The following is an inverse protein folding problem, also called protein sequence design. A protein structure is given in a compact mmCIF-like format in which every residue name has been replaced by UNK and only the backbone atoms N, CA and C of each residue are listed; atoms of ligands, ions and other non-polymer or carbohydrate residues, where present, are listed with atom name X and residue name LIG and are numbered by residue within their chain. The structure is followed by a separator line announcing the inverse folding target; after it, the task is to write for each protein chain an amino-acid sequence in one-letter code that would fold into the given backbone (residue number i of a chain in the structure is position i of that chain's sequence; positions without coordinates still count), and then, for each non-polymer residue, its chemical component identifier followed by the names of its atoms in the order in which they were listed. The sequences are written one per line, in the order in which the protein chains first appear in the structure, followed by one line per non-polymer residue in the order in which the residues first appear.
data_IF_032037446423
#
_entry.id   IF_032037446423
#
_cell.length_a   1.000
_cell.length_b   1.000
_cell.length_c   1.000
_cell.angle_alpha   90.00
_cell.angle_beta   90.00
_cell.angle_gamma   90.00
#
_symmetry.space_group_name_H-M   'P 1'
#
loop_
_entity.id
_entity.type
_entity.pdbx_description
1 polymer ?
#
# COMPACT_ATOMS: atom_id res chain seq x y z
N UNK A 1 -0.22 4.81 -22.23
CA UNK A 1 -1.54 5.52 -21.38
C UNK A 1 -1.89 4.37 -20.26
N UNK A 2 -1.84 4.81 -19.36
CA UNK A 2 -1.90 3.64 -18.10
C UNK A 2 -3.34 3.56 -17.91
N UNK A 3 -3.45 2.00 -17.44
CA UNK A 3 -4.87 1.57 -17.69
C UNK A 3 -5.20 0.65 -16.64
N UNK A 4 -6.43 1.11 -15.45
CA UNK A 4 -6.42 -0.50 -14.63
C UNK A 4 -7.56 -0.83 -14.68
N UNK A 5 -7.91 -2.76 -14.76
CA UNK A 5 -9.12 -3.55 -15.19
C UNK A 5 -9.40 -4.23 -14.31
N UNK A 6 -10.37 -4.61 -13.93
CA UNK A 6 -10.88 -5.82 -13.19
C UNK A 6 -10.18 -7.15 -13.89
N UNK A 7 -9.84 -8.30 -12.79
CA UNK A 7 -9.24 -9.32 -13.60
C UNK A 7 -10.61 -10.46 -13.24
N UNK A 8 -11.00 -10.42 -14.54
CA UNK A 8 -12.03 -11.94 -15.02
C UNK A 8 -11.55 -12.67 -14.89
N UNK A 9 -11.83 -14.42 -14.94
CA UNK A 9 -10.94 -15.23 -15.75
C UNK A 9 -10.86 -15.34 -17.17
N UNK A 10 -11.20 -13.93 -17.99
CA UNK A 10 -10.85 -14.43 -19.45
C UNK A 10 -9.21 -13.72 -19.18
N UNK A 11 -8.90 -12.63 -18.24
CA UNK A 11 -8.05 -11.49 -18.07
C UNK A 11 -6.72 -12.10 -17.22
N UNK A 12 -6.88 -13.75 -16.60
CA UNK A 12 -5.78 -14.00 -15.91
C UNK A 12 -4.83 -14.22 -17.04
N UNK A 13 -4.31 -14.48 -18.31
CA UNK A 13 -3.42 -14.45 -18.94
C UNK A 13 -3.13 -12.82 -19.31
N UNK A 14 -3.64 -12.27 -19.06
CA UNK A 14 -3.41 -10.25 -18.74
C UNK A 14 -2.10 -9.78 -17.44
N UNK A 15 -1.92 -11.01 -16.42
CA UNK A 15 -1.33 -10.93 -15.77
C UNK A 15 0.34 -10.96 -16.17
N UNK A 16 1.16 -10.07 -15.29
CA UNK A 16 2.59 -9.74 -15.03
C UNK A 16 3.12 -11.58 -14.76
N UNK A 17 4.53 -11.87 -15.08
CA UNK A 17 5.16 -13.04 -14.71
C UNK A 17 5.07 -12.87 -13.16
N UNK A 18 5.30 -12.09 -12.69
CA UNK A 18 5.15 -11.91 -11.14
C UNK A 18 3.70 -12.23 -10.56
N UNK A 19 2.88 -11.20 -10.83
CA UNK A 19 1.72 -11.46 -10.89
C UNK A 19 0.78 -12.88 -10.66
N UNK A 20 1.36 -13.42 -11.74
CA UNK A 20 1.01 -14.89 -12.32
C UNK A 20 1.24 -16.06 -11.85
N UNK A 21 2.84 -16.02 -11.36
CA UNK A 21 2.93 -17.25 -10.68
C UNK A 21 3.43 -16.86 -9.26
N UNK A 22 3.11 -15.74 -8.59
CA UNK A 22 2.92 -15.99 -7.51
C UNK A 22 1.46 -16.30 -6.73
N UNK A 23 2.46 -16.94 -5.68
CA UNK A 23 0.94 -17.99 -4.90
C UNK A 23 1.08 -17.56 -3.32
N UNK A 24 2.15 -16.56 -2.68
CA UNK A 24 2.19 -16.29 -1.35
C UNK A 24 0.70 -16.41 -0.82
N UNK A 25 -0.39 -15.83 -1.02
CA UNK A 25 -1.40 -15.48 -0.29
C UNK A 25 -2.03 -16.73 -0.78
N UNK A 26 -2.27 -17.10 -1.54
CA UNK A 26 -3.20 -18.77 -2.07
C UNK A 26 -2.59 -20.24 -1.14
N UNK A 27 -1.39 -19.71 -0.38
CA UNK A 27 -1.04 -21.30 -0.35
C UNK A 27 -0.35 -21.05 1.67
N UNK A 28 -0.79 -21.83 2.43
CA UNK A 28 -0.75 -21.55 3.97
C UNK A 28 0.96 -21.72 3.87
N UNK A 29 2.06 -22.07 3.30
CA UNK A 29 3.20 -22.24 3.50
C UNK A 29 3.53 -23.80 3.82
N UNK A 30 2.59 -24.48 4.18
CA UNK A 30 2.85 -25.72 4.96
C UNK A 30 3.18 -27.12 3.89
N UNK A 31 3.58 -26.39 3.05
CA UNK A 31 3.75 -27.71 1.79
C UNK A 31 4.80 -28.61 2.20
N UNK A 32 4.51 -29.86 1.99
CA UNK A 32 5.67 -31.26 2.22
C UNK A 32 6.37 -30.74 1.00
N UNK A 33 7.92 -30.95 0.63
CA UNK A 33 8.86 -30.65 -0.48
C UNK A 33 8.80 -31.64 -1.25
N UNK A 34 7.68 -32.78 -1.27
CA UNK A 34 7.47 -34.08 -1.98
C UNK A 34 6.44 -33.75 -2.63
N UNK A 35 5.68 -32.89 -3.35
CA UNK A 35 4.63 -32.49 -3.99
C UNK A 35 4.98 -31.58 -4.69
N UNK A 36 5.55 -31.53 -6.32
CA UNK A 36 5.38 -31.10 -7.26
C UNK A 36 4.01 -30.76 -7.37
N UNK A 37 4.06 -28.97 -7.55
CA UNK A 37 3.22 -28.26 -7.90
C UNK A 37 3.54 -26.84 -8.83
N UNK A 38 2.77 -26.72 -9.58
CA UNK A 38 2.51 -25.42 -10.50
C UNK A 38 2.29 -24.64 -9.71
N UNK A 39 3.00 -23.35 -9.37
CA UNK A 39 2.54 -22.06 -9.02
C UNK A 39 1.85 -21.14 -9.75
N UNK A 40 1.51 -21.39 -11.57
CA UNK A 40 0.95 -20.78 -11.84
C UNK A 40 -0.53 -21.23 -12.00
N UNK A 41 -0.52 -23.37 -12.20
CA UNK A 41 -1.88 -23.31 -12.32
C UNK A 41 -2.37 -23.56 -10.69
N UNK A 42 -1.58 -23.07 -9.47
CA UNK A 42 -2.13 -22.83 -8.64
C UNK A 42 -3.02 -21.71 -8.04
N UNK A 43 -2.29 -20.13 -8.96
CA UNK A 43 -2.68 -18.96 -8.81
C UNK A 43 -3.84 -18.96 -9.87
N UNK A 44 -3.89 -19.45 -11.01
CA UNK A 44 -5.56 -19.43 -11.91
C UNK A 44 -6.29 -20.60 -11.10
N UNK A 45 -6.09 -21.63 -10.18
CA UNK A 45 -6.94 -22.46 -9.76
C UNK A 45 -7.65 -21.33 -8.43
N UNK A 46 -6.99 -20.47 -7.80
CA UNK A 46 -7.45 -19.96 -7.03
C UNK A 46 -8.48 -18.30 -7.49
N UNK A 47 -7.90 -18.09 -8.55
CA UNK A 47 -8.23 -16.89 -9.37
C UNK A 47 -10.10 -17.55 -9.80
N UNK A 48 -9.68 -18.33 -10.05
CA UNK A 48 -11.11 -19.72 -11.04
C UNK A 48 -12.05 -19.44 -9.70
N UNK A 49 -11.49 -20.30 -8.71
CA UNK A 49 -12.39 -20.61 -7.31
C UNK A 49 -13.00 -19.25 -6.49
N UNK A 50 -12.29 -17.90 -6.26
CA UNK A 50 -12.34 -16.62 -6.05
C UNK A 50 -13.68 -16.09 -6.68
N UNK A 51 -13.61 -16.03 -8.32
CA UNK A 51 -14.20 -15.79 -9.25
C UNK A 51 -15.44 -16.54 -9.24
N UNK A 52 -15.52 -17.55 -9.42
CA UNK A 52 -17.03 -18.32 -9.36
C UNK A 52 -17.90 -17.93 -8.11
N UNK A 53 -16.61 -18.03 -6.75
CA UNK A 53 -17.88 -18.08 -5.39
C UNK A 53 -18.24 -16.69 -5.21
N UNK A 54 -17.50 -15.76 -5.33
CA UNK A 54 -17.80 -14.54 -4.80
C UNK A 54 -17.37 -13.08 -5.88
N UNK A 55 -16.65 -13.38 -7.15
CA UNK A 55 -16.57 -12.39 -8.12
C UNK A 55 -14.97 -11.77 -8.24
N UNK A 56 -14.85 -10.69 -9.08
CA UNK A 56 -14.02 -10.41 -9.15
C UNK A 56 -12.84 -10.36 -7.97
N UNK A 57 -11.91 -10.65 -8.17
CA UNK A 57 -11.16 -11.05 -7.01
C UNK A 57 -9.43 -9.94 -7.31
N UNK A 58 -9.14 -9.12 -8.51
CA UNK A 58 -7.89 -8.53 -8.48
C UNK A 58 -8.63 -7.34 -9.36
N UNK A 59 -7.45 -6.37 -9.52
CA UNK A 59 -7.54 -5.26 -10.40
C UNK A 59 -5.94 -5.68 -11.04
N UNK A 60 -6.02 -4.88 -12.18
CA UNK A 60 -4.51 -5.35 -13.18
C UNK A 60 -4.28 -4.21 -13.96
N UNK A 61 -3.17 -3.45 -13.54
CA UNK A 61 -2.49 -2.33 -14.34
C UNK A 61 -1.56 -2.51 -15.14
N UNK A 62 -1.85 -1.38 -16.39
CA UNK A 62 -1.56 -1.57 -17.58
C UNK A 62 -0.71 -0.65 -18.60
N UNK A 63 0.29 -0.39 -19.16
CA UNK A 63 0.46 0.41 -20.14
C UNK A 63 0.73 -0.31 -21.54
N UNK A 64 -0.40 0.25 -22.27
CA UNK A 64 -0.93 -0.33 -23.53
C UNK A 64 -1.34 -1.88 -23.21
N UNK A 65 -0.47 -2.99 -23.91
CA UNK A 65 -0.70 -4.62 -23.89
C UNK A 65 0.58 -5.09 -22.78
N UNK A 66 1.62 -4.33 -22.22
CA UNK A 66 2.34 -4.49 -21.22
C UNK A 66 0.84 -4.16 -19.74
N UNK A 67 1.42 -5.61 -18.92
CA UNK A 67 0.66 -5.36 -17.34
C UNK A 67 2.34 -4.94 -16.51
N UNK A 68 2.03 -3.74 -15.89
CA UNK A 68 2.53 -3.22 -14.68
C UNK A 68 2.57 -3.91 -13.65
N UNK A 69 1.61 -4.28 -13.32
CA UNK A 69 1.01 -4.73 -11.97
C UNK A 69 -0.43 -5.60 -11.97
N UNK A 70 -0.73 -5.58 -10.21
CA UNK A 70 -1.99 -6.84 -9.76
C UNK A 70 -2.00 -6.08 -8.55
N UNK A 71 -3.05 -6.16 -7.85
CA UNK A 71 -3.28 -6.60 -6.99
C UNK A 71 -4.72 -7.66 -6.58
N UNK A 72 -4.64 -8.47 -5.13
CA UNK A 72 -5.26 -9.08 -5.26
C UNK A 72 -6.42 -8.98 -3.96
N UNK A 73 -7.49 -9.42 -4.10
CA UNK A 73 -8.39 -9.04 -2.68
C UNK A 73 -9.76 -10.41 -2.99
N UNK A 74 -9.91 -10.67 -1.56
CA UNK A 74 -10.42 -11.52 -1.32
C UNK A 74 -11.54 -11.92 0.08
N UNK A 75 -12.65 -12.66 0.19
CA UNK A 75 -13.37 -12.71 2.09
C UNK A 75 -11.96 -13.26 2.02
N UNK A 76 -11.90 -13.35 3.34
CA UNK A 76 -10.57 -13.99 4.45
C UNK A 76 -10.09 -15.83 4.65
N UNK A 77 -11.61 -16.12 4.54
CA UNK A 77 -11.97 -17.02 4.48
C UNK A 77 -11.50 -17.89 2.97
N UNK A 78 -11.52 -17.07 2.21
CA UNK A 78 -11.36 -17.78 0.53
C UNK A 78 -9.16 -17.58 0.46
N UNK A 79 -8.85 -17.01 1.32
CA UNK A 79 -7.27 -16.79 1.22
C UNK A 79 -6.43 -17.48 2.68
N UNK A 80 -5.88 -18.48 1.76
CA UNK A 80 -5.52 -19.68 2.90
C UNK A 80 -4.44 -19.08 3.85
N UNK A 81 -3.47 -18.87 3.39
CA UNK A 81 -2.62 -17.73 4.36
C UNK A 81 -2.80 -17.03 5.33
N UNK A 82 -3.84 -16.11 5.45
CA UNK A 82 -4.74 -15.16 6.28
C UNK A 82 -4.82 -15.90 7.63
N UNK A 83 -4.70 -17.21 7.55
CA UNK A 83 -5.08 -17.61 9.05
C UNK A 83 -3.47 -17.59 9.39
N UNK A 84 -2.17 -17.53 8.68
CA UNK A 84 -0.90 -18.16 9.08
C UNK A 84 -0.38 -16.92 9.76
N UNK A 85 -0.99 -15.40 9.80
CA UNK A 85 -0.49 -14.51 10.36
C UNK A 85 -0.75 -14.20 11.80
N UNK A 86 0.49 -13.57 12.53
CA UNK A 86 -0.07 -13.26 14.06
C UNK A 86 -1.17 -12.36 14.63
N UNK A 87 -1.69 -11.31 13.74
CA UNK A 87 -2.42 -10.77 13.90
C UNK A 87 -4.23 -10.87 13.66
N UNK A 88 -4.17 -12.24 13.19
CA UNK A 88 -5.53 -13.18 12.95
C UNK A 88 -6.46 -12.77 13.70
N UNK A 89 -7.13 -13.19 13.62
CA UNK A 89 -8.45 -12.90 12.26
C UNK A 89 -8.42 -11.90 12.19
N UNK A 90 -8.93 -11.68 10.61
CA UNK A 90 -9.58 -10.62 9.48
C UNK A 90 -10.43 -10.31 10.33
N UNK A 91 -11.25 -8.85 10.21
CA UNK A 91 -12.73 -8.81 10.42
C UNK A 91 -13.15 -9.29 9.50
N UNK A 92 -14.74 -9.65 10.11
CA UNK A 92 -15.58 -10.28 9.58
C UNK A 92 -16.47 -9.56 8.43
N UNK A 93 -16.30 -8.34 8.76
CA UNK A 93 -17.11 -7.17 7.38
C UNK A 93 -15.76 -7.06 6.87
N UNK A 94 -14.91 -7.26 6.41
CA UNK A 94 -13.76 -6.50 5.98
C UNK A 94 -13.10 -7.64 4.67
N UNK A 95 -12.81 -7.17 3.39
CA UNK A 95 -12.55 -8.01 2.64
C UNK A 95 -10.93 -7.88 2.69
N UNK A 96 -9.44 -8.70 2.59
CA UNK A 96 -8.96 -9.10 2.69
C UNK A 96 -7.96 -8.22 1.62
N UNK A 97 -6.97 -7.60 1.87
CA UNK A 97 -5.96 -7.14 0.24
C UNK A 97 -4.71 -8.02 0.42
N UNK A 98 -4.81 -9.27 -0.14
CA UNK A 98 -4.52 -10.41 -0.55
C UNK A 98 -3.29 -10.35 -1.64
N UNK A 99 -2.27 -9.08 -1.24
CA UNK A 99 -1.71 -8.62 -1.92
C UNK A 99 -1.20 -7.80 -3.30
N UNK A 100 -0.11 -7.11 -3.74
CA UNK A 100 -0.05 -6.68 -4.51
C UNK A 100 1.33 -6.89 -5.07
N UNK A 101 1.23 -6.96 -6.75
CA UNK A 101 2.64 -7.07 -7.14
C UNK A 101 2.82 -5.92 -8.54
N UNK A 102 4.14 -5.81 -7.89
CA UNK A 102 4.13 -4.73 -9.48
C UNK A 102 5.36 -5.14 -9.65
N UNK A 103 5.22 -4.61 -11.41
CA UNK A 103 6.30 -5.14 -12.56
C UNK A 103 7.38 -4.66 -12.59
N UNK A 104 8.74 -4.91 -12.99
CA UNK A 104 9.74 -3.73 -13.04
C UNK A 104 9.47 -3.07 -14.21
N UNK A 105 9.84 -1.92 -14.02
CA UNK A 105 9.66 -0.66 -14.74
C UNK A 105 8.36 -0.46 -15.14
N UNK A 106 7.66 -0.82 -13.63
CA UNK A 106 6.15 -0.35 -13.96
C UNK A 106 6.56 1.71 -13.56
N UNK A 107 5.47 2.40 -13.92
CA UNK A 107 5.51 3.71 -13.65
C UNK A 107 5.26 3.62 -11.90
N UNK A 108 5.96 4.70 -11.02
CA UNK A 108 5.26 4.87 -9.73
C UNK A 108 4.43 4.72 -8.99
N UNK A 109 3.28 5.41 -9.71
CA UNK A 109 1.79 5.32 -9.40
C UNK A 109 1.37 4.23 -9.41
N UNK A 110 1.60 3.11 -10.05
CA UNK A 110 1.74 1.69 -10.56
C UNK A 110 0.36 1.27 -9.01
N UNK A 111 1.42 1.12 -7.99
CA UNK A 111 0.76 0.83 -6.48
C UNK A 111 -0.12 1.67 -5.97
N UNK A 112 -0.49 2.95 -5.79
CA UNK A 112 -1.27 4.06 -5.27
C UNK A 112 -2.73 3.19 -6.25
N UNK A 113 -2.65 3.32 -7.56
CA UNK A 113 -3.10 3.39 -8.34
C UNK A 113 -4.61 2.12 -8.78
N UNK A 114 -3.66 0.88 -8.38
CA UNK A 114 -3.62 -0.23 -8.27
C UNK A 114 -4.35 0.03 -6.62
N UNK A 115 -4.51 0.28 -5.52
CA UNK A 115 -5.22 0.46 -4.51
C UNK A 115 -6.73 1.47 -4.79
N UNK A 116 -6.23 2.22 -5.41
CA UNK A 116 -7.56 3.68 -5.63
C UNK A 116 -8.58 2.09 -6.36
N UNK A 117 -7.92 2.02 -7.45
CA UNK A 117 -8.87 0.58 -7.98
C UNK A 117 -10.08 -0.16 -7.06
N UNK A 118 -8.73 -0.95 -6.64
CA UNK A 118 -9.62 -1.74 -5.27
C UNK A 118 -10.35 -1.42 -4.07
N UNK A 119 -9.99 0.09 -3.97
CA UNK A 119 -10.77 0.78 -3.00
C UNK A 119 -12.37 1.35 -3.78
N UNK A 120 -12.14 1.70 -4.75
CA UNK A 120 -13.48 2.04 -5.68
C UNK A 120 -13.97 1.05 -6.06
N UNK A 121 -13.97 -0.46 -6.20
CA UNK A 121 -14.84 -1.47 -6.82
C UNK A 121 -15.36 -2.35 -5.22
N UNK A 122 -14.76 -2.45 -4.46
CA UNK A 122 -15.11 -2.79 -3.14
C UNK A 122 -16.01 -1.94 -2.88
N UNK A 123 -15.72 -0.14 -3.08
CA UNK A 123 -17.13 0.70 -2.39
C UNK A 123 -18.20 0.29 -3.53
N UNK A 124 -18.25 0.01 -4.86
CA UNK A 124 -19.55 -0.15 -5.56
C UNK A 124 -20.11 -1.14 -5.22
N UNK A 125 -19.62 -2.60 -4.48
CA UNK A 125 -20.37 -3.71 -4.13
C UNK A 125 -21.03 -3.70 -2.81
N UNK A 126 -20.74 -2.28 -2.25
CA UNK A 126 -21.44 -2.14 -0.89
C UNK A 126 -20.48 -2.64 0.03
N UNK A 127 -19.12 -2.99 0.38
CA UNK A 127 -18.25 -3.45 0.84
C UNK A 127 -17.66 -2.20 2.10
N UNK A 128 -17.76 -2.91 2.96
CA UNK A 128 -17.44 -1.33 4.43
C UNK A 128 -16.21 -1.39 4.50
N UNK A 129 -15.45 -1.98 4.28
CA UNK A 129 -13.76 -2.11 5.35
C UNK A 129 -13.08 -3.16 4.25
N UNK A 130 -11.88 -2.83 4.31
CA UNK A 130 -10.47 -3.46 3.74
C UNK A 130 -9.68 -3.90 4.57
N UNK A 131 -8.88 -4.95 5.01
CA UNK A 131 -7.86 -5.16 6.00
C UNK A 131 -7.24 -5.74 5.29
N UNK A 132 -5.41 -5.25 5.86
CA UNK A 132 -4.74 -5.71 5.18
C UNK A 132 -3.74 -6.01 6.19
N UNK A 133 -2.54 -6.93 6.03
CA UNK A 133 -1.49 -7.41 6.92
C UNK A 133 -0.02 -6.51 5.85
N UNK A 134 0.29 -5.11 6.95
CA UNK A 134 1.34 -4.96 6.43
C UNK A 134 3.01 -5.67 7.03
N UNK A 135 3.95 -5.02 6.21
CA UNK A 135 5.04 -5.33 6.85
C UNK A 135 6.04 -3.66 7.40
N UNK A 136 6.54 -3.94 8.35
CA UNK A 136 6.70 -2.81 9.42
C UNK A 136 8.90 -3.56 9.35
N UNK A 137 8.99 -4.44 9.46
CA UNK A 137 10.31 -4.77 9.46
C UNK A 137 11.15 -5.39 8.75
N UNK A 138 12.48 -5.45 8.39
CA UNK A 138 13.03 -6.29 7.34
C UNK A 138 13.46 -7.79 7.53
N UNK A 139 13.22 -8.12 9.12
CA UNK A 139 12.69 -9.36 9.12
C UNK A 139 11.82 -10.22 9.06
N UNK A 140 11.00 -10.63 8.42
CA UNK A 140 9.71 -11.04 8.25
C UNK A 140 9.38 -12.54 8.40
N UNK A 141 11.07 -13.48 8.74
CA UNK A 141 10.69 -14.98 8.87
C UNK A 141 11.17 -15.34 7.32
N UNK A 142 11.42 -16.24 7.06
CA UNK A 142 11.80 -17.57 6.16
C UNK A 142 10.51 -17.89 5.20
N UNK A 143 9.64 -17.54 5.76
CA UNK A 143 8.50 -17.98 4.74
C UNK A 143 8.10 -17.78 3.57
N UNK A 144 7.96 -18.15 2.87
CA UNK A 144 8.34 -18.29 1.29
C UNK A 144 7.12 -19.47 0.73
N UNK A 145 7.13 -18.60 -0.22
CA UNK A 145 5.70 -19.78 -1.41
C UNK A 145 6.89 -20.82 -2.27
N UNK A 146 5.95 -21.50 -2.71
CA UNK A 146 6.83 -22.07 -4.07
C UNK A 146 7.76 -21.97 -5.12
N UNK A 147 6.99 -20.30 -5.49
CA UNK A 147 7.99 -19.58 -6.38
C UNK A 147 8.87 -18.58 -5.67
N UNK A 148 9.20 -19.05 -4.47
CA UNK A 148 10.43 -18.35 -3.70
C UNK A 148 9.39 -16.79 -3.40
N UNK A 149 8.51 -16.30 -3.52
CA UNK A 149 8.32 -15.12 -3.30
C UNK A 149 7.84 -15.27 -1.75
N UNK A 150 9.08 -14.12 -1.13
CA UNK A 150 8.60 -13.82 0.52
C UNK A 150 7.41 -12.94 0.64
N UNK A 151 7.37 -12.72 2.28
CA UNK A 151 6.73 -11.46 2.43
C UNK A 151 7.35 -10.01 2.16
N UNK A 152 8.28 -9.76 2.31
CA UNK A 152 9.05 -8.65 1.50
C UNK A 152 8.51 -8.06 0.42
N UNK A 153 7.81 -9.15 -0.61
CA UNK A 153 7.81 -8.85 -1.92
C UNK A 153 6.20 -8.87 -2.22
N UNK A 154 5.63 -9.35 -1.65
CA UNK A 154 4.14 -10.16 -1.35
C UNK A 154 3.08 -9.32 -0.55
N UNK A 155 3.81 -8.73 0.15
CA UNK A 155 3.05 -7.59 1.26
C UNK A 155 3.34 -5.92 1.05
N UNK A 156 1.97 -5.49 1.19
CA UNK A 156 2.28 -3.99 1.15
C UNK A 156 3.30 -3.46 2.36
N UNK A 157 3.67 -2.70 1.85
CA UNK A 157 4.93 -1.73 3.36
C UNK A 157 3.81 -0.73 4.05
N UNK A 158 3.63 -1.42 5.23
CA UNK A 158 3.21 -0.83 6.53
C UNK A 158 3.00 0.94 6.19
N UNK A 159 4.36 1.53 5.76
CA UNK A 159 3.99 2.94 5.79
C UNK A 159 3.25 3.10 4.29
N UNK A 160 2.94 2.94 3.42
CA UNK A 160 2.77 2.71 2.40
C UNK A 160 1.21 2.73 2.24
N UNK A 161 0.64 1.70 3.38
CA UNK A 161 -0.93 1.17 3.87
C UNK A 161 -1.40 2.39 4.26
N UNK A 162 -0.69 3.32 5.10
CA UNK A 162 -0.89 4.15 6.26
C UNK A 162 -1.04 5.62 5.75
N UNK A 163 0.08 5.85 4.49
CA UNK A 163 -0.34 6.80 3.36
C UNK A 163 -1.27 6.79 2.72
N UNK A 164 -1.85 5.54 2.42
CA UNK A 164 -3.54 5.73 1.69
C UNK A 164 -4.47 5.63 2.78
N UNK A 165 -4.32 5.85 4.32
CA UNK A 165 -5.34 6.06 4.52
C UNK A 165 -5.82 4.47 5.89
N UNK A 166 -5.30 3.73 5.81
CA UNK A 166 -5.41 2.65 6.75
C UNK A 166 -4.85 3.13 7.82
N UNK A 167 -5.56 2.60 8.75
CA UNK A 167 -5.22 2.23 10.44
C UNK A 167 -4.41 1.26 10.85
N UNK A 168 -3.83 1.43 11.79
CA UNK A 168 -3.19 -0.45 12.41
C UNK A 168 -4.45 -0.54 13.67
N UNK A 169 -4.94 -1.49 13.36
CA UNK A 169 -6.02 -2.31 14.27
C UNK A 169 -5.59 -3.52 15.11
N UNK A 170 -4.36 -4.04 14.90
CA UNK A 170 -4.03 -4.43 15.63
C UNK A 170 -2.16 -4.58 15.73
N UNK A 171 -1.66 -4.62 16.38
CA UNK A 171 0.02 -4.23 16.26
C UNK A 171 0.72 -5.29 16.19
N UNK A 172 1.58 -5.61 16.03
CA UNK A 172 2.87 -6.59 15.85
C UNK A 172 4.14 -5.42 15.17
N UNK A 173 5.10 -6.53 15.83
CA UNK A 173 6.60 -5.70 15.23
C UNK A 173 7.02 -6.13 13.85
N UNK A 174 6.68 -7.19 13.05
CA UNK A 174 6.56 -7.81 11.93
C UNK A 174 5.40 -7.84 10.98
N UNK A 175 4.62 -8.01 11.90
CA UNK A 175 3.15 -8.12 10.64
C UNK A 175 1.77 -7.19 10.90
N UNK A 176 1.98 -6.19 11.45
CA UNK A 176 0.74 -5.51 11.88
C UNK A 176 -0.77 -5.44 11.21
N UNK A 177 -2.05 -5.46 11.99
CA UNK A 177 -3.28 -5.69 11.36
C UNK A 177 -3.76 -4.35 10.62
N UNK A 178 -3.60 -3.95 9.32
CA UNK A 178 -4.11 -2.56 9.11
C UNK A 178 -5.99 -2.56 8.60
N UNK A 179 -6.54 -1.33 8.92
CA UNK A 179 -8.22 -0.88 8.30
C UNK A 179 -7.88 0.17 7.87
N UNK A 180 -8.58 -0.28 6.97
CA UNK A 180 -9.51 0.90 5.93
C UNK A 180 -10.74 0.99 5.73
N UNK A 181 -11.94 1.54 6.58
CA UNK A 181 -13.11 2.08 6.65
C UNK A 181 -13.35 2.80 5.29
N UNK A 182 -13.80 1.94 4.23
CA UNK A 182 -14.41 2.62 3.05
C UNK A 182 -15.44 3.84 2.74
N UNK A 183 -16.23 3.41 3.96
CA UNK A 183 -17.26 4.84 4.07
C UNK A 183 -16.71 6.24 4.90
N UNK A 184 -15.68 6.31 5.59
CA UNK A 184 -15.42 6.98 6.64
C UNK A 184 -15.17 8.32 5.73
N UNK A 185 -15.43 9.66 6.27
CA UNK A 185 -15.18 10.83 5.78
C UNK A 185 -13.99 11.26 5.20
N UNK A 186 -13.09 10.61 5.79
CA UNK A 186 -11.48 10.57 4.68
C UNK A 186 -10.98 10.19 4.15
N UNK A 187 -11.74 9.03 3.21
CA UNK A 187 -11.67 9.17 2.21
C UNK A 187 -12.60 9.70 0.75
N UNK A 188 -13.90 10.26 1.22
CA UNK A 188 -14.47 11.60 0.47
C UNK A 188 -13.73 13.08 0.34
N UNK A 189 -12.79 13.02 1.22
CA UNK A 189 -11.52 14.34 0.98
C UNK A 189 -10.68 13.84 0.04
N UNK A 190 -10.13 12.96 0.37
CA UNK A 190 -9.04 11.94 -0.94
C UNK A 190 -9.85 11.95 -2.20
N UNK A 191 -10.84 11.59 -2.37
CA UNK A 191 -11.62 11.53 -3.58
C UNK A 191 -11.43 13.03 -4.67
N UNK A 192 -11.90 13.57 -3.36
CA UNK A 192 -12.02 15.10 -3.67
C UNK A 192 -11.00 15.91 -4.12
N UNK A 193 -9.66 15.50 -2.97
CA UNK A 193 -8.48 15.98 -3.75
C UNK A 193 -7.94 15.67 -4.63
N UNK A 194 -8.32 14.40 -4.91
CA UNK A 194 -7.46 13.77 -6.30
C UNK A 194 -8.49 13.98 -7.42
N UNK A 195 -9.94 14.01 -7.55
CA UNK A 195 -10.53 14.83 -8.45
C UNK A 195 -10.45 16.24 -8.69
N UNK A 196 -9.68 17.04 -7.75
CA UNK A 196 -9.44 18.07 -8.04
C UNK A 196 -8.20 18.20 -8.66
N UNK A 197 -6.87 17.78 -8.35
CA UNK A 197 -5.76 17.14 -8.51
C UNK A 197 -6.01 17.14 -10.13
N UNK A 198 -7.02 15.70 -10.59
CA UNK A 198 -7.18 15.24 -12.11
C UNK A 198 -7.78 16.48 -13.03
N UNK A 199 -8.79 17.46 -12.43
CA UNK A 199 -9.16 18.76 -12.78
C UNK A 199 -8.51 19.42 -13.51
N UNK A 200 -7.59 20.10 -12.17
CA UNK A 200 -6.47 21.05 -12.38
C UNK A 200 -5.62 20.06 -13.17
N UNK A 201 -4.95 19.28 -13.15
CA UNK A 201 -4.37 18.94 -14.68
C UNK A 201 -4.72 18.93 -16.07
N UNK A 202 -5.95 18.70 -15.79
CA UNK A 202 -6.59 19.00 -17.28
C UNK A 202 -6.97 19.94 -17.84
N UNK A 203 -6.89 21.09 -16.72
CA UNK A 203 -7.77 22.49 -16.83
C UNK A 203 -6.41 22.94 -17.61
N UNK A 204 -5.05 23.08 -17.18
CA UNK A 204 -3.85 23.87 -17.17
C UNK A 204 -3.85 25.07 -15.80
N UNK A 205 -5.13 24.82 -15.15
CA UNK A 205 -4.58 26.13 -13.86
C UNK A 205 -3.23 25.46 -12.70
N UNK A 206 -2.22 26.76 -12.87
CA UNK A 206 -1.15 26.41 -12.01
C UNK A 206 -1.75 26.59 -10.84
N UNK A 207 -1.43 25.03 -9.62
CA UNK A 207 -1.55 25.35 -8.28
C UNK A 207 -1.17 26.30 -7.81
N UNK A 208 -1.91 27.08 -7.09
CA UNK A 208 -1.64 28.72 -6.62
C UNK A 208 -0.55 28.04 -5.98
N UNK A 209 0.95 27.82 -5.76
CA UNK A 209 1.25 27.95 -4.57
C UNK A 209 1.45 29.28 -4.00
N UNK A 210 0.74 28.28 -2.44
CA UNK A 210 0.52 29.64 -1.20
C UNK A 210 2.22 30.20 -0.66
N UNK A 211 2.44 31.19 -1.58
CA UNK A 211 3.87 31.92 -1.12
C UNK A 211 3.74 32.64 0.09
N UNK A 212 3.97 31.65 1.08
CA UNK A 212 4.36 32.78 2.44
C UNK A 212 5.34 34.12 2.09
N UNK A 213 4.25 35.08 2.43
CA UNK A 213 4.51 36.49 2.10
C UNK A 213 5.89 36.60 3.15
N UNK A 214 6.54 36.28 2.83
CA UNK A 214 7.66 37.00 4.07
C UNK A 214 8.41 38.19 3.00
N UNK A 215 8.35 38.84 4.02
CA UNK A 215 9.28 40.63 3.61
C UNK A 215 8.63 41.59 3.22
N UNK A 216 8.11 42.89 4.25
CA UNK A 216 8.77 44.30 4.26
C UNK A 216 9.01 44.78 5.08
N UNK A 217 10.58 44.97 4.69
CA UNK A 217 11.54 45.72 5.35
C UNK A 217 11.58 47.47 5.46
N UNK A 218 11.79 47.76 6.98
CA UNK A 218 12.71 48.89 6.49
C UNK A 218 12.36 49.75 7.90
N UNK A 219 13.13 50.16 8.66
CA UNK A 219 14.69 51.02 9.02
C UNK A 219 14.64 52.29 9.42
N UNK A 220 15.00 52.78 10.71
CA UNK A 220 15.64 54.18 11.22
C UNK A 220 15.55 54.01 12.45
N UNK A 221 16.21 54.25 13.65
CA UNK A 221 17.37 54.46 13.27
C UNK A 221 17.85 55.53 14.72
N UNK A 222 18.44 55.43 15.64
CA UNK A 222 19.57 55.95 15.91
C UNK A 222 20.01 55.71 17.45
N UNK A 223 21.23 56.22 18.29
CA UNK A 223 22.22 55.68 18.72
C UNK A 223 22.21 55.76 20.52
N UNK A 224 22.97 55.39 21.04
CA UNK A 224 24.11 55.62 21.87
C UNK A 224 24.16 54.75 23.43
N UNK A 225 25.81 54.69 23.20
CA UNK A 225 26.46 53.60 23.98
C UNK A 225 26.54 53.53 26.10
N UNK A 226 26.81 52.31 26.54
CA UNK A 226 27.34 52.37 27.46
C UNK A 226 27.93 51.03 28.30
N UNK A 227 29.46 50.82 28.28
CA UNK A 227 30.24 50.37 29.26
C UNK A 227 29.73 48.75 29.59
N UNK A 228 31.35 48.69 29.24
CA UNK A 228 31.42 47.15 29.91
C UNK A 228 31.93 47.25 31.24
N UNK A 229 31.94 46.19 32.08
CA UNK A 229 33.14 45.74 32.78
C UNK A 229 33.88 44.28 32.86
N UNK A 230 34.94 43.99 32.34
CA UNK A 230 36.17 43.26 33.17
C UNK A 230 35.88 42.16 33.74
N UNK A 231 36.36 41.12 32.85
CA UNK A 231 36.75 39.12 34.09
C UNK A 231 37.50 39.38 34.94
N UNK A 232 37.71 38.67 35.95
CA UNK A 232 39.08 38.47 36.14
C UNK A 232 38.86 36.45 36.59
N UNK A 233 40.34 36.40 35.65
CA UNK A 233 41.17 34.68 36.36
C UNK A 233 41.31 33.64 36.76
N UNK A 234 40.96 32.53 36.29
CA UNK A 234 41.28 31.22 36.99
C UNK A 234 41.86 31.13 37.99
N UNK A 235 41.35 29.96 38.68
CA UNK A 235 42.07 29.24 39.31
C UNK A 235 42.23 27.61 39.62
N UNK A 236 43.34 27.08 39.26
CA UNK A 236 43.67 25.46 39.29
C UNK A 236 43.22 25.16 40.32
N UNK A 237 42.37 24.32 40.58
CA UNK A 237 43.07 23.20 41.98
C UNK A 237 42.47 21.39 41.27
N UNK A 238 43.62 20.68 41.60
CA UNK A 238 43.67 19.50 41.41
C UNK A 238 43.07 18.58 42.60
N UNK A 239 42.61 17.44 42.54
CA UNK A 239 42.31 16.25 43.49
C UNK A 239 42.12 15.00 42.57
#
# INVERSE_FOLDING_TARGET
MNSIRPLDLSAVDQLGPRARRCVYWQTDGQHSDDQPGDPEFEKEAWISHVSLEWGVCGQVAREGDRATGAAFYAPPAMVPRAACFPTSPVGSDAILLAGMSIEDGAPGGAPTSLLDAVVSDLRRRGIKAIEAFGISASDTGDVLSRDMCGSESCIAPTGFLVEHGFTVVAEHETHPRLRLDIESDHLWKADVERALDQLFAERGFATRTLRVLSGATARHGEDIPLAAPQAPRARRQSR
#
